data_IF_584348712159
#
_entry.id   IF_584348712159
#
_cell.length_a   1.000
_cell.length_b   1.000
_cell.length_c   1.000
_cell.angle_alpha   90.00
_cell.angle_beta   90.00
_cell.angle_gamma   90.00
#
_symmetry.space_group_name_H-M   'P 1'
#
loop_
_entity.id
_entity.type
_entity.pdbx_description
1 polymer ?
#
# COMPACT_ATOMS: atom_id res chain seq x y z
N UNK A 1 -63.20 0.98 -29.82
CA UNK A 1 -61.78 0.23 -29.23
C UNK A 1 -60.67 1.34 -28.99
N UNK A 2 -60.41 1.61 -27.72
CA UNK A 2 -59.39 2.54 -27.56
C UNK A 2 -58.32 1.44 -26.55
N UNK A 3 -57.20 1.71 -27.45
CA UNK A 3 -55.59 1.35 -26.91
C UNK A 3 -55.62 1.64 -25.46
N UNK A 4 -55.70 0.80 -24.46
CA UNK A 4 -55.21 1.49 -23.02
C UNK A 4 -53.40 0.85 -22.95
N UNK A 5 -53.27 2.02 -23.39
CA UNK A 5 -51.39 2.66 -23.33
C UNK A 5 -51.27 2.19 -21.66
N UNK A 6 -50.99 1.27 -21.03
CA UNK A 6 -50.59 1.83 -19.60
C UNK A 6 -49.35 2.37 -19.06
N UNK A 7 -49.02 3.52 -18.66
CA UNK A 7 -48.08 4.25 -18.16
C UNK A 7 -48.01 3.29 -16.89
N UNK A 8 -46.86 2.21 -16.99
CA UNK A 8 -45.58 2.32 -15.72
C UNK A 8 -45.00 2.91 -15.37
N UNK A 9 -45.96 3.67 -14.19
CA UNK A 9 -45.00 4.83 -13.23
C UNK A 9 -43.93 4.28 -12.26
N UNK A 10 -42.45 3.88 -13.46
CA UNK A 10 -41.35 3.53 -12.73
C UNK A 10 -41.39 4.32 -10.78
N UNK A 11 -41.42 3.83 -9.90
CA UNK A 11 -41.41 4.21 -8.65
C UNK A 11 -39.93 4.70 -8.48
N UNK A 12 -39.93 6.10 -8.42
CA UNK A 12 -38.70 6.70 -8.13
C UNK A 12 -38.28 5.85 -6.83
N UNK A 13 -36.98 5.28 -6.99
CA UNK A 13 -36.05 4.57 -5.99
C UNK A 13 -35.63 6.07 -5.16
N UNK A 14 -36.14 6.02 -4.36
CA UNK A 14 -35.43 7.39 -3.10
C UNK A 14 -34.26 6.18 -2.90
N UNK A 15 -33.19 6.66 -3.22
CA UNK A 15 -31.74 6.16 -2.54
C UNK A 15 -32.01 6.61 -1.21
N UNK A 16 -32.11 5.60 -0.36
CA UNK A 16 -31.97 5.95 0.81
C UNK A 16 -30.67 6.77 1.05
N UNK A 17 -30.21 8.06 1.07
CA UNK A 17 -29.17 8.46 1.70
C UNK A 17 -28.45 7.58 3.23
N UNK A 18 -27.65 6.66 2.80
CA UNK A 18 -27.53 5.94 4.29
C UNK A 18 -27.20 6.93 5.37
N UNK A 19 -27.56 6.54 6.40
CA UNK A 19 -27.31 7.56 7.81
C UNK A 19 -25.46 7.28 8.03
N UNK A 20 -24.82 8.51 7.67
CA UNK A 20 -23.94 8.52 7.10
C UNK A 20 -23.44 8.48 9.20
N UNK A 21 -22.51 7.40 9.17
CA UNK A 21 -22.08 6.98 10.95
C UNK A 21 -21.44 8.52 11.77
N UNK A 22 -22.18 8.93 12.96
CA UNK A 22 -21.62 9.82 13.52
C UNK A 22 -19.92 10.35 13.24
N UNK A 23 -19.64 9.14 13.50
CA UNK A 23 -17.82 8.90 12.76
C UNK A 23 -17.45 9.46 11.71
N UNK A 24 -18.44 8.72 11.14
CA UNK A 24 -17.88 9.67 9.28
C UNK A 24 -18.37 11.14 9.41
N UNK A 25 -19.40 11.31 9.74
CA UNK A 25 -19.70 12.57 9.98
C UNK A 25 -18.57 13.71 9.96
N UNK A 26 -18.21 13.38 11.73
CA UNK A 26 -16.98 13.93 12.27
C UNK A 26 -15.65 13.89 11.20
N UNK A 27 -15.33 13.41 10.75
CA UNK A 27 -14.25 12.65 9.87
C UNK A 27 -14.40 14.02 8.44
N UNK A 28 -15.66 13.50 8.05
CA UNK A 28 -16.30 14.53 6.77
C UNK A 28 -15.88 15.88 7.50
N UNK A 29 -16.44 16.32 8.45
CA UNK A 29 -16.12 17.79 8.47
C UNK A 29 -15.17 18.48 9.05
N UNK A 30 -14.03 17.97 9.70
CA UNK A 30 -12.68 17.95 10.27
C UNK A 30 -12.26 18.29 9.13
N UNK A 31 -12.07 17.09 7.65
CA UNK A 31 -11.39 17.49 7.02
C UNK A 31 -11.57 18.18 5.94
N UNK A 32 -12.77 18.84 5.74
CA UNK A 32 -13.00 19.94 4.98
C UNK A 32 -12.23 21.35 5.19
N UNK A 33 -12.03 21.29 7.01
CA UNK A 33 -11.68 22.62 7.36
C UNK A 33 -9.94 22.83 6.48
N UNK A 34 -9.61 20.87 6.36
CA UNK A 34 -7.94 21.19 5.98
C UNK A 34 -7.57 20.89 4.63
N UNK A 35 -9.01 20.42 4.41
CA UNK A 35 -9.04 20.37 2.36
C UNK A 35 -9.30 21.85 1.92
N UNK A 36 -10.02 22.84 2.56
CA UNK A 36 -9.74 24.19 2.24
C UNK A 36 -8.46 24.97 2.42
N UNK A 37 -7.51 24.61 3.54
CA UNK A 37 -6.10 24.94 3.88
C UNK A 37 -5.36 24.94 2.77
N UNK A 38 -5.78 23.23 2.37
CA UNK A 38 -4.65 22.46 1.37
C UNK A 38 -4.87 23.28 0.20
N UNK A 39 -5.94 23.60 -0.31
CA UNK A 39 -6.37 24.09 -1.58
C UNK A 39 -5.82 25.77 -1.91
N UNK A 40 -5.98 26.68 -0.67
CA UNK A 40 -5.43 27.79 -0.56
C UNK A 40 -3.54 27.81 -0.73
N UNK A 41 -3.26 26.85 0.08
CA UNK A 41 -1.89 26.95 0.17
C UNK A 41 -1.34 26.22 -1.33
N UNK A 42 -2.04 25.83 -2.12
CA UNK A 42 -1.98 24.91 -3.46
C UNK A 42 -1.44 25.98 -4.46
N UNK A 43 -2.50 27.61 -4.47
CA UNK A 43 -2.64 28.23 -5.64
C UNK A 43 -1.26 29.19 -5.03
N UNK A 44 -0.51 29.19 -6.15
CA UNK A 44 1.16 29.73 -6.28
C UNK A 44 2.30 28.95 -5.72
N UNK A 45 1.85 27.94 -4.36
CA UNK A 45 2.91 27.06 -3.88
C UNK A 45 3.89 26.69 -5.37
N UNK A 46 5.42 26.85 -5.12
CA UNK A 46 6.92 26.37 -5.20
C UNK A 46 6.06 24.26 -5.20
N UNK A 47 7.03 23.88 -6.36
CA UNK A 47 6.85 22.06 -6.07
C UNK A 47 7.06 21.54 -4.67
N UNK A 48 7.93 22.35 -4.00
CA UNK A 48 8.53 21.46 -2.46
C UNK A 48 7.45 22.46 -1.12
N UNK A 49 6.72 23.56 -1.77
CA UNK A 49 5.88 23.56 -0.55
C UNK A 49 4.40 23.21 -1.01
N UNK A 50 3.90 22.68 -2.26
CA UNK A 50 2.76 22.16 -2.49
C UNK A 50 3.03 20.05 -2.18
N UNK A 51 4.44 20.34 -2.00
CA UNK A 51 4.71 18.94 -1.50
C UNK A 51 4.51 18.80 -0.38
N UNK A 52 5.01 19.61 0.50
CA UNK A 52 5.34 19.58 2.22
C UNK A 52 4.03 20.07 2.82
N UNK A 53 2.59 20.94 1.99
CA UNK A 53 1.28 20.95 2.27
C UNK A 53 0.54 19.84 2.12
N UNK A 54 0.78 18.62 0.93
CA UNK A 54 0.04 17.56 0.86
C UNK A 54 0.27 16.64 2.04
N UNK A 55 1.92 16.30 2.40
CA UNK A 55 2.25 15.59 3.16
C UNK A 55 1.31 16.09 4.52
N UNK A 56 1.26 17.14 4.88
CA UNK A 56 0.96 17.72 6.01
C UNK A 56 -0.84 17.23 6.16
N UNK A 57 -1.56 17.02 5.11
CA UNK A 57 -2.94 17.54 4.69
C UNK A 57 -2.97 15.66 5.04
N UNK A 58 -2.22 14.46 4.15
CA UNK A 58 -2.21 13.55 4.26
C UNK A 58 -1.86 13.13 5.87
N UNK A 59 -1.35 13.36 6.51
CA UNK A 59 -1.12 12.70 8.05
C UNK A 59 -2.07 13.24 8.84
N UNK A 60 -2.75 14.56 8.68
CA UNK A 60 -3.55 14.97 9.42
C UNK A 60 -5.15 13.92 9.19
N UNK A 61 -5.52 14.22 7.94
CA UNK A 61 -6.29 13.12 7.66
C UNK A 61 -6.39 11.99 7.96
N UNK A 62 -5.13 11.28 8.10
CA UNK A 62 -4.67 10.06 8.66
C UNK A 62 -5.29 10.04 10.08
N UNK A 63 -4.43 10.79 10.82
CA UNK A 63 -5.31 11.07 12.20
C UNK A 63 -6.60 11.14 12.66
N UNK A 64 -7.20 11.78 11.90
CA UNK A 64 -8.46 11.90 12.25
C UNK A 64 -9.17 10.13 11.68
N UNK A 65 -8.65 9.57 11.22
CA UNK A 65 -9.31 8.24 10.52
C UNK A 65 -9.01 6.96 11.76
N UNK A 66 -9.63 6.05 12.07
CA UNK A 66 -9.42 5.28 13.28
C UNK A 66 -8.68 4.52 13.18
N UNK A 67 -7.85 3.90 13.83
CA UNK A 67 -6.29 3.24 13.88
C UNK A 67 -7.16 1.60 13.94
N UNK A 68 -6.28 0.79 13.38
CA UNK A 68 -6.48 -0.57 13.07
C UNK A 68 -5.74 -1.18 14.44
N UNK A 69 -6.73 -1.03 15.85
CA UNK A 69 -6.34 -0.91 17.29
C UNK A 69 -7.20 -2.93 16.89
N UNK A 70 -6.86 -3.88 17.96
CA UNK A 70 -7.39 -5.12 17.84
C UNK A 70 -8.82 -5.04 18.57
N UNK A 71 -9.98 -4.23 17.40
CA UNK A 71 -10.99 -4.24 18.13
C UNK A 71 -12.02 -5.01 18.11
N UNK A 72 -12.43 -5.63 19.46
CA UNK A 72 -12.52 -7.15 19.65
C UNK A 72 -14.20 -7.21 18.60
N UNK A 73 -15.14 -6.12 17.46
CA UNK A 73 -16.12 -6.12 17.31
C UNK A 73 -15.38 -4.92 15.87
N UNK A 74 -15.28 -5.29 14.97
CA UNK A 74 -15.50 -4.35 13.68
C UNK A 74 -16.75 -4.41 12.81
N UNK A 75 -17.54 -3.45 13.01
CA UNK A 75 -18.82 -3.25 11.82
C UNK A 75 -17.65 -2.64 10.84
N UNK A 76 -19.16 -2.66 9.52
CA UNK A 76 -18.92 -2.32 8.21
C UNK A 76 -18.37 -0.99 8.01
N UNK A 77 -19.38 -0.06 8.91
CA UNK A 77 -18.78 1.44 8.60
C UNK A 77 -17.27 2.25 9.23
N UNK A 78 -16.93 1.01 10.13
CA UNK A 78 -15.82 1.32 10.61
C UNK A 78 -14.47 0.41 9.80
N UNK A 79 -15.18 -0.68 9.30
CA UNK A 79 -14.15 -1.10 8.55
C UNK A 79 -13.90 -0.33 7.26
N UNK A 80 -14.70 0.58 6.45
CA UNK A 80 -14.98 1.49 5.51
C UNK A 80 -13.56 2.43 6.19
N UNK A 81 -13.65 3.14 7.26
CA UNK A 81 -13.07 4.06 7.59
C UNK A 81 -11.55 3.44 8.29
N UNK A 82 -11.46 2.66 8.80
CA UNK A 82 -9.93 1.70 8.10
C UNK A 82 -9.34 1.30 7.07
N UNK A 83 -10.27 0.95 5.92
CA UNK A 83 -9.81 1.09 4.65
C UNK A 83 -9.15 1.85 4.32
N UNK A 84 -9.80 3.35 4.82
CA UNK A 84 -9.61 4.87 4.01
C UNK A 84 -8.56 4.84 4.74
N UNK A 85 -8.26 4.76 5.70
CA UNK A 85 -7.09 5.00 6.14
C UNK A 85 -5.52 4.41 6.01
N UNK A 86 -5.93 3.39 5.74
CA UNK A 86 -5.00 2.36 4.74
C UNK A 86 -4.22 3.09 3.79
N UNK A 87 -5.20 3.67 2.86
CA UNK A 87 -4.88 4.54 1.72
C UNK A 87 -4.31 5.57 2.14
N UNK A 88 -4.78 6.45 3.06
CA UNK A 88 -4.21 7.63 3.14
C UNK A 88 -2.72 7.45 3.36
N UNK A 89 -2.58 6.28 4.16
CA UNK A 89 -0.97 5.83 4.76
C UNK A 89 0.02 5.81 2.98
N UNK A 90 -0.93 5.21 2.44
CA UNK A 90 -0.17 4.70 1.59
C UNK A 90 0.21 6.12 0.49
N UNK A 91 -0.69 6.94 0.36
CA UNK A 91 -0.65 8.11 -0.61
C UNK A 91 0.54 9.16 0.76
N UNK A 92 0.97 8.72 1.78
CA UNK A 92 1.76 9.69 2.70
C UNK A 92 3.12 9.06 2.41
N UNK A 93 3.21 8.08 2.36
CA UNK A 93 4.24 7.17 1.33
C UNK A 93 4.99 7.62 0.23
N UNK A 94 3.83 7.48 -0.51
CA UNK A 94 4.01 8.36 -2.38
C UNK A 94 4.26 9.50 -2.26
N UNK A 95 3.62 10.23 -1.72
CA UNK A 95 3.79 11.72 -1.84
C UNK A 95 5.16 12.08 -0.67
N UNK A 96 5.64 11.57 0.08
CA UNK A 96 6.92 11.82 0.87
C UNK A 96 8.05 11.96 0.61
N UNK A 97 9.27 12.22 1.41
CA UNK A 97 10.10 12.07 1.07
C UNK A 97 10.67 10.49 0.08
N UNK A 98 10.30 9.54 1.33
CA UNK A 98 10.65 7.98 0.79
C UNK A 98 10.28 7.46 -0.82
N UNK A 99 9.33 8.56 -1.41
CA UNK A 99 9.35 8.41 -2.81
C UNK A 99 10.75 9.00 -3.74
N UNK A 100 11.71 9.63 -3.29
CA UNK A 100 12.40 10.29 -3.87
C UNK A 100 13.96 9.58 -3.40
N UNK A 101 14.19 9.23 -1.97
CA UNK A 101 15.36 8.70 -1.43
C UNK A 101 15.40 7.04 -1.71
N UNK A 102 14.93 6.36 -2.73
CA UNK A 102 14.83 5.56 -2.58
C UNK A 102 14.31 4.25 -1.06
N UNK A 103 13.64 4.76 -0.18
CA UNK A 103 13.35 4.36 0.86
C UNK A 103 11.70 3.86 0.98
N UNK A 104 11.26 4.16 -0.51
CA UNK A 104 9.94 3.57 -0.61
C UNK A 104 9.64 2.04 -0.38
N UNK A 105 10.47 1.05 -0.27
CA UNK A 105 10.46 -0.05 -0.05
C UNK A 105 10.16 -0.71 1.40
N UNK A 106 11.06 0.26 2.71
CA UNK A 106 11.35 0.64 3.77
C UNK A 106 9.76 0.45 3.85
N UNK A 107 9.49 1.69 3.28
CA UNK A 107 8.03 2.50 3.75
C UNK A 107 6.19 1.51 3.82
N UNK A 108 6.96 1.28 2.46
CA UNK A 108 5.93 0.22 2.18
C UNK A 108 5.70 -1.11 3.42
N UNK A 109 6.75 -1.69 3.54
CA UNK A 109 7.17 -2.55 4.45
C UNK A 109 6.43 -2.14 5.57
N UNK A 110 6.65 -1.03 6.15
CA UNK A 110 6.10 -0.84 7.94
C UNK A 110 5.19 -0.39 7.62
N UNK A 111 4.03 0.01 6.33
CA UNK A 111 3.07 -0.06 6.35
C UNK A 111 2.01 -1.32 6.29
N UNK A 112 2.49 -1.84 5.38
CA UNK A 112 1.91 -3.86 5.65
C UNK A 112 1.92 -4.62 7.00
N UNK A 113 3.40 -3.88 8.11
CA UNK A 113 3.43 -4.48 8.88
C UNK A 113 2.57 -3.56 9.90
N UNK A 114 2.09 -2.47 9.88
CA UNK A 114 1.22 -1.51 11.03
C UNK A 114 -0.02 -2.08 10.49
N UNK A 115 -0.51 -2.33 9.05
CA UNK A 115 -2.08 -2.62 8.49
C UNK A 115 -2.03 -3.71 8.56
N UNK A 116 -0.91 -4.88 8.99
CA UNK A 116 -1.37 -6.19 8.93
C UNK A 116 -2.78 -6.37 9.49
N UNK A 117 -3.42 -5.92 10.44
CA UNK A 117 -4.33 -6.55 11.21
C UNK A 117 -5.64 -6.35 10.06
N UNK A 118 -5.70 -5.13 9.36
CA UNK A 118 -6.16 -4.33 8.64
C UNK A 118 -6.52 -5.38 7.57
N UNK A 119 -5.42 -5.94 6.64
CA UNK A 119 -5.06 -6.82 5.63
C UNK A 119 -5.68 -8.25 6.19
N UNK A 120 -5.00 -8.66 7.02
CA UNK A 120 -5.44 -10.27 7.82
C UNK A 120 -6.56 -10.92 8.41
N UNK A 121 -7.84 -10.02 8.77
CA UNK A 121 -9.04 -10.07 8.50
C UNK A 121 -9.32 -10.74 8.29
N UNK A 122 -8.99 -11.39 6.64
CA UNK A 122 -9.41 -12.14 5.73
C UNK A 122 -8.49 -13.69 5.51
N UNK A 123 -7.70 -13.73 5.78
CA UNK A 123 -6.72 -14.97 6.74
C UNK A 123 -6.84 -16.00 8.15
N UNK A 124 -7.35 -16.93 8.02
CA UNK A 124 -6.84 -17.53 9.88
C UNK A 124 -5.70 -18.67 9.05
N UNK A 125 -5.32 -18.60 10.25
CA UNK A 125 -4.32 -19.76 10.74
C UNK A 125 -3.46 -19.02 11.70
N UNK A 126 -2.82 -19.60 12.60
CA UNK A 126 -3.12 -21.20 13.42
C UNK A 126 -1.57 -21.58 13.35
N UNK A 127 -1.20 -21.54 15.43
CA UNK A 127 -0.14 -21.27 16.03
C UNK A 127 -0.11 -22.68 17.10
N UNK A 128 0.99 -23.78 16.38
CA UNK A 128 1.30 -24.82 17.30
C UNK A 128 2.50 -23.97 17.85
N UNK A 129 2.55 -25.14 19.29
CA UNK A 129 4.13 -25.00 20.22
C UNK A 129 4.79 -26.36 19.60
N UNK A 130 6.27 -25.73 19.63
CA UNK A 130 6.71 -27.36 20.81
C UNK A 130 8.65 -26.90 20.91
N UNK A 131 9.21 -27.62 21.87
CA UNK A 131 10.03 -27.70 22.49
C UNK A 131 11.62 -27.11 21.52
N UNK A 132 12.57 -26.49 22.09
CA UNK A 132 13.94 -26.53 21.20
C UNK A 132 14.67 -27.03 21.69
N UNK A 133 15.57 -27.77 20.61
CA UNK A 133 16.54 -28.50 20.87
C UNK A 133 17.73 -27.93 20.69
N UNK A 134 19.10 -28.37 21.13
CA UNK A 134 20.06 -27.75 20.98
C UNK A 134 20.66 -27.46 19.63
N UNK A 135 20.39 -28.41 18.53
CA UNK A 135 20.72 -28.59 17.33
C UNK A 135 19.90 -27.45 16.65
N UNK A 136 19.26 -27.04 16.79
CA UNK A 136 18.15 -26.11 16.05
C UNK A 136 18.78 -24.73 16.49
N UNK A 137 19.18 -24.46 17.73
CA UNK A 137 19.70 -23.30 18.38
C UNK A 137 21.37 -22.83 17.60
N UNK A 138 21.77 -24.24 17.25
CA UNK A 138 23.48 -23.85 16.06
C UNK A 138 22.88 -23.73 14.65
N UNK A 139 22.02 -23.90 14.50
CA UNK A 139 21.39 -23.27 13.22
C UNK A 139 20.63 -22.05 12.83
N UNK A 140 19.74 -21.82 14.10
CA UNK A 140 18.67 -20.68 14.07
C UNK A 140 19.75 -19.04 14.61
N UNK A 141 20.58 -19.45 15.39
CA UNK A 141 21.48 -18.15 15.76
C UNK A 141 21.90 -17.64 14.58
N UNK A 142 22.82 -18.04 13.84
CA UNK A 142 23.61 -17.75 13.00
C UNK A 142 22.48 -16.88 11.78
N UNK A 143 21.24 -17.96 12.07
CA UNK A 143 19.94 -16.86 10.85
C UNK A 143 19.47 -15.50 11.19
N UNK A 144 19.24 -15.74 12.79
CA UNK A 144 18.95 -14.41 13.41
C UNK A 144 19.99 -13.36 13.66
N UNK A 145 21.05 -13.61 13.46
CA UNK A 145 22.62 -12.71 13.17
C UNK A 145 22.38 -12.35 11.98
N UNK A 146 22.15 -13.16 10.97
CA UNK A 146 22.10 -12.41 8.94
C UNK A 146 21.02 -11.61 9.58
N UNK A 147 19.82 -12.13 9.95
CA UNK A 147 18.59 -11.25 9.70
C UNK A 147 19.05 -9.96 10.39
N UNK A 148 19.35 -10.10 11.74
CA UNK A 148 19.58 -8.54 12.72
C UNK A 148 20.63 -8.14 12.21
N UNK A 149 21.15 -8.01 11.43
CA UNK A 149 22.51 -7.65 10.30
C UNK A 149 21.93 -7.21 8.58
N UNK A 150 20.72 -7.57 8.03
CA UNK A 150 20.17 -6.86 7.52
C UNK A 150 20.27 -5.44 7.40
N UNK A 151 21.19 -4.90 6.28
CA UNK A 151 20.91 -3.22 5.90
C UNK A 151 19.75 -2.95 6.01
N UNK A 152 19.52 -1.92 6.28
CA UNK A 152 18.00 -0.92 6.51
C UNK A 152 18.20 0.77 5.74
N UNK A 153 17.92 1.32 5.13
CA UNK A 153 17.78 2.43 4.39
C UNK A 153 17.49 3.85 5.63
N UNK A 154 18.13 4.26 6.37
CA UNK A 154 17.86 5.44 7.00
C UNK A 154 17.59 5.11 8.14
N UNK A 155 17.70 3.89 8.83
CA UNK A 155 18.35 3.44 10.09
C UNK A 155 19.37 3.04 10.65
N UNK A 156 20.19 2.23 9.79
CA UNK A 156 21.63 2.53 10.16
C UNK A 156 21.91 3.81 9.74
N UNK A 157 22.57 4.76 10.91
CA UNK A 157 23.54 5.90 10.73
C UNK A 157 24.73 5.84 10.09
N UNK A 158 25.28 4.68 9.53
CA UNK A 158 26.27 4.50 8.26
C UNK A 158 25.63 4.70 7.31
N UNK A 159 24.43 4.60 6.68
CA UNK A 159 23.93 4.55 5.58
C UNK A 159 22.75 5.09 5.22
N UNK A 160 23.69 6.15 4.78
CA UNK A 160 23.19 7.95 3.79
C UNK A 160 22.74 7.59 2.82
N UNK A 161 22.36 6.80 1.49
CA UNK A 161 21.85 7.05 0.12
C UNK A 161 21.86 5.68 -0.22
N UNK A 162 21.13 5.61 -1.19
CA UNK A 162 20.35 4.50 -1.50
C UNK A 162 21.79 3.61 -2.48
N UNK A 163 23.04 4.15 -3.10
CA UNK A 163 24.12 3.18 -3.41
C UNK A 163 25.07 2.39 -2.58
N UNK A 164 25.27 3.53 -1.23
CA UNK A 164 25.65 2.90 0.18
C UNK A 164 24.82 1.51 0.69
N UNK A 165 23.68 1.63 0.42
CA UNK A 165 22.41 0.55 0.86
C UNK A 165 22.49 -0.52 0.08
N UNK A 166 22.39 -0.44 -1.18
CA UNK A 166 22.58 -1.29 -2.50
C UNK A 166 23.83 -2.22 -2.30
N UNK A 167 24.99 -1.56 -1.98
CA UNK A 167 26.25 -2.24 -1.74
C UNK A 167 26.75 -3.26 -0.35
N UNK A 168 26.13 -2.49 0.57
CA UNK A 168 25.76 -2.70 1.56
C UNK A 168 24.68 -4.34 1.83
N UNK A 169 23.73 -3.90 0.95
CA UNK A 169 22.83 -5.28 0.18
C UNK A 169 23.77 -6.42 -0.14
N UNK A 170 24.34 -6.12 -1.09
CA UNK A 170 25.12 -7.41 -1.59
C UNK A 170 26.44 -7.79 -0.71
N UNK A 171 26.75 -7.17 0.10
CA UNK A 171 27.80 -7.83 0.73
C UNK A 171 27.19 -8.48 1.39
N UNK A 172 25.99 -8.03 2.30
CA UNK A 172 25.49 -8.79 3.20
C UNK A 172 24.64 -10.01 2.46
N UNK A 173 24.10 -10.13 1.10
CA UNK A 173 23.61 -11.49 0.71
C UNK A 173 24.56 -12.15 0.16
N UNK A 174 26.26 -12.00 -0.12
CA UNK A 174 26.78 -12.59 -0.01
C UNK A 174 27.61 -13.46 1.16
N UNK A 175 27.15 -13.28 2.50
CA UNK A 175 27.26 -13.49 3.63
C UNK A 175 26.17 -14.51 3.73
N UNK A 176 25.22 -14.17 3.62
CA UNK A 176 23.82 -14.77 3.56
C UNK A 176 24.09 -16.38 2.70
N UNK A 177 24.74 -16.04 1.38
CA UNK A 177 25.02 -17.03 0.70
C UNK A 177 26.49 -18.07 0.95
N UNK A 178 27.33 -17.42 1.67
CA UNK A 178 28.17 -18.27 1.71
C UNK A 178 27.61 -18.63 3.05
N UNK A 179 26.91 -18.30 4.36
CA UNK A 179 26.53 -19.32 4.78
C UNK A 179 25.01 -21.06 4.46
N UNK A 180 24.11 -19.93 3.63
CA UNK A 180 23.80 -21.33 3.17
C UNK A 180 24.46 -22.47 2.51
N UNK A 181 25.89 -22.40 1.85
CA UNK A 181 26.91 -23.04 1.60
C UNK A 181 27.47 -23.83 2.54
N UNK A 182 27.44 -23.38 3.63
CA UNK A 182 27.95 -24.39 4.49
C UNK A 182 26.77 -25.48 5.02
N UNK A 183 27.95 -26.91 4.41
CA UNK A 183 27.10 -28.17 4.46
C UNK A 183 26.49 -28.79 5.80
N UNK A 184 27.90 -28.46 6.17
CA UNK A 184 28.13 -29.33 7.61
C UNK A 184 27.13 -28.71 9.16
N UNK A 185 26.86 -27.31 9.06
CA UNK A 185 26.22 -26.71 10.17
C UNK A 185 24.09 -27.41 9.72
N UNK A 186 23.79 -27.47 8.32
CA UNK A 186 23.00 -27.64 7.51
C UNK A 186 22.36 -29.61 7.59
N UNK A 187 23.49 -30.25 7.98
CA UNK A 187 22.96 -31.60 7.58
C UNK A 187 22.88 -31.80 9.04
N UNK A 188 23.81 -31.37 9.89
CA UNK A 188 23.81 -31.85 11.48
C UNK A 188 21.78 -31.15 11.79
N UNK A 189 21.39 -29.72 11.24
CA UNK A 189 19.87 -29.70 12.06
C UNK A 189 19.02 -30.18 10.82
N UNK A 190 19.51 -30.56 9.93
CA UNK A 190 18.56 -31.67 9.00
C UNK A 190 18.22 -33.00 9.20
N UNK A 191 18.85 -32.96 10.04
CA UNK A 191 19.03 -34.51 10.45
C UNK A 191 18.22 -34.70 12.05
N UNK A 192 18.68 -33.87 12.52
CA UNK A 192 17.72 -33.44 13.89
C UNK A 192 16.18 -32.96 13.84
N UNK A 193 15.49 -31.84 12.61
CA UNK A 193 14.89 -31.62 12.86
C UNK A 193 14.99 -30.56 10.99
N UNK A 194 14.46 -31.51 10.47
CA UNK A 194 14.43 -31.32 8.80
C UNK A 194 13.21 -30.03 8.93
N UNK A 195 12.23 -30.41 9.06
CA UNK A 195 11.09 -28.95 8.84
C UNK A 195 11.57 -27.81 9.60
N UNK A 196 12.53 -27.55 10.54
CA UNK A 196 12.96 -26.32 11.05
C UNK A 196 14.63 -25.89 10.04
N UNK A 197 15.24 -27.28 9.39
CA UNK A 197 16.05 -26.67 8.75
C UNK A 197 15.44 -26.36 7.07
N UNK A 198 14.43 -26.66 7.05
CA UNK A 198 13.47 -26.38 5.33
C UNK A 198 13.38 -25.07 5.69
N UNK A 199 12.38 -24.85 6.98
CA UNK A 199 11.78 -23.54 6.94
C UNK A 199 12.80 -22.28 7.04
N UNK A 200 14.21 -22.58 7.61
CA UNK A 200 15.23 -21.69 7.70
C UNK A 200 15.73 -21.73 5.78
N UNK A 201 16.00 -22.57 5.51
CA UNK A 201 16.62 -22.38 4.46
C UNK A 201 15.24 -21.58 3.04
N UNK A 202 13.93 -21.75 3.10
CA UNK A 202 12.95 -21.14 2.87
C UNK A 202 13.23 -19.71 3.14
N UNK A 203 13.25 -19.35 4.19
CA UNK A 203 13.36 -18.08 5.02
C UNK A 203 14.65 -17.20 3.86
N UNK A 204 16.23 -18.19 3.98
CA UNK A 204 17.16 -17.20 3.69
C UNK A 204 17.23 -17.17 1.99
N UNK A 205 16.79 -17.75 1.65
CA UNK A 205 16.37 -18.03 -0.08
C UNK A 205 14.97 -16.61 -0.49
N UNK A 206 14.21 -16.39 0.52
CA UNK A 206 13.27 -15.40 0.19
C UNK A 206 14.16 -14.62 0.76
N UNK A 207 15.47 -14.34 1.62
CA UNK A 207 16.36 -12.91 1.63
C UNK A 207 17.11 -13.03 0.84
N UNK A 208 17.39 -13.92 -0.15
CA UNK A 208 18.32 -13.61 -1.02
C UNK A 208 17.74 -13.70 -2.60
N UNK A 209 15.87 -12.94 -2.19
CA UNK A 209 15.96 -12.44 -3.00
C UNK A 209 15.09 -13.57 -4.45
N UNK A 210 14.79 -14.81 -3.70
CA UNK A 210 14.96 -15.82 -4.69
C UNK A 210 13.22 -15.38 -5.22
N UNK A 211 13.09 -15.53 -6.43
CA UNK A 211 11.41 -15.67 -7.24
C UNK A 211 10.20 -16.49 -6.58
N UNK A 212 10.85 -17.42 -6.69
CA UNK A 212 10.16 -18.78 -6.31
C UNK A 212 9.75 -18.72 -4.66
N UNK A 213 11.05 -18.40 -3.49
CA UNK A 213 10.43 -18.73 -2.14
C UNK A 213 9.89 -16.97 -2.21
N UNK A 214 9.89 -16.15 -2.68
CA UNK A 214 9.11 -14.37 -2.59
C UNK A 214 7.58 -15.41 -2.95
N UNK A 215 7.27 -15.86 -4.07
CA UNK A 215 5.95 -16.65 -4.35
C UNK A 215 5.43 -17.15 -3.46
N UNK A 216 6.36 -18.18 -2.93
CA UNK A 216 5.71 -19.21 -1.85
C UNK A 216 5.17 -18.83 -0.61
N UNK A 217 5.75 -17.56 -0.14
CA UNK A 217 5.84 -16.73 1.29
C UNK A 217 5.03 -15.61 1.39
N UNK A 218 4.54 -15.65 0.12
CA UNK A 218 3.11 -14.16 -0.22
C UNK A 218 2.34 -14.78 -0.77
N UNK A 219 0.83 -14.04 -0.06
CA UNK A 219 -0.28 -14.62 0.02
C UNK A 219 -0.84 -13.36 -1.39
N UNK A 220 -0.39 -11.98 -1.26
CA UNK A 220 -0.88 -10.96 -2.15
C UNK A 220 0.08 -10.27 -3.05
N UNK A 221 -0.25 -9.83 -3.80
CA UNK A 221 0.14 -9.31 -5.04
C UNK A 221 1.44 -8.28 -4.86
N UNK A 222 0.67 -7.52 -3.53
CA UNK A 222 1.17 -5.94 -2.70
C UNK A 222 2.40 -6.98 -2.19
N UNK A 223 1.97 -8.19 -1.18
CA UNK A 223 3.44 -8.71 -0.32
C UNK A 223 4.26 -8.98 -1.06
N UNK A 224 4.06 -9.43 -2.89
CA UNK A 224 5.15 -9.82 -3.28
C UNK A 224 5.65 -8.91 -4.21
N UNK A 225 5.06 -7.90 -4.45
CA UNK A 225 5.64 -6.53 -4.68
C UNK A 225 6.44 -5.58 -3.78
N UNK A 226 6.18 -5.63 -2.33
CA UNK A 226 6.91 -5.18 -1.45
C UNK A 226 8.11 -6.04 -1.26
N UNK A 227 7.73 -7.62 -1.00
CA UNK A 227 9.34 -8.80 -1.08
C UNK A 227 9.90 -8.42 -1.96
N UNK A 228 9.40 -8.17 -3.55
CA UNK A 228 10.56 -8.15 -4.62
C UNK A 228 11.68 -6.43 -4.62
N UNK A 229 10.58 -5.58 -4.14
CA UNK A 229 11.71 -4.69 -3.95
C UNK A 229 12.25 -4.74 -2.98
N UNK A 230 11.80 -5.45 -1.62
CA UNK A 230 12.95 -5.46 -0.62
C UNK A 230 14.38 -6.23 -0.84
N UNK A 231 14.08 -7.07 -1.67
CA UNK A 231 14.98 -8.43 -1.00
C UNK A 231 15.76 -8.84 -2.89
N UNK A 232 14.26 -8.38 -4.17
CA UNK A 232 15.57 -8.13 -5.17
C UNK A 232 15.79 -6.99 -6.15
N UNK A 233 15.32 -6.23 -5.71
CA UNK A 233 15.09 -4.96 -6.44
C UNK A 233 15.11 -3.31 -5.65
N UNK A 234 16.21 -3.60 -4.88
CA UNK A 234 16.16 -2.78 -4.10
C UNK A 234 16.77 -1.58 -3.82
N UNK A 235 16.99 -1.01 -5.31
CA UNK A 235 17.46 0.28 -6.29
C UNK A 235 16.72 0.82 -7.19
N UNK A 236 15.28 0.29 -7.25
CA UNK A 236 14.05 0.07 -7.99
C UNK A 236 13.76 1.96 -8.02
N UNK A 237 13.69 2.14 -9.39
CA UNK A 237 12.91 3.59 -9.79
C UNK A 237 11.55 3.83 -9.07
N UNK A 238 11.20 4.58 -8.69
CA UNK A 238 9.35 4.69 -9.02
C UNK A 238 9.18 4.95 -10.08
N UNK A 239 9.70 5.55 -11.25
CA UNK A 239 9.22 5.85 -12.93
C UNK A 239 9.64 4.88 -13.35
N UNK A 240 8.61 4.24 -13.93
CA UNK A 240 8.88 3.21 -15.26
C UNK A 240 9.10 1.93 -14.79
N UNK A 241 9.93 1.88 -13.81
CA UNK A 241 10.11 0.50 -13.57
C UNK A 241 9.39 -0.26 -12.69
N UNK A 242 8.56 0.06 -11.83
CA UNK A 242 7.77 -0.23 -10.42
C UNK A 242 6.26 -0.61 -11.60
N UNK A 243 5.73 -0.18 -12.23
CA UNK A 243 4.65 -0.81 -13.33
C UNK A 243 4.80 -1.98 -13.89
N UNK A 244 5.84 -2.19 -14.38
CA UNK A 244 6.26 -3.35 -15.10
C UNK A 244 6.08 -4.42 -13.65
N UNK A 245 6.87 -4.46 -12.55
CA UNK A 245 7.23 -4.93 -11.85
C UNK A 245 5.64 -5.69 -10.91
N UNK A 246 5.05 -4.51 -10.93
CA UNK A 246 3.60 -4.69 -10.30
C UNK A 246 2.60 -5.53 -11.43
N UNK A 247 2.51 -5.69 -12.79
CA UNK A 247 1.97 -5.90 -13.74
C UNK A 247 2.39 -7.44 -13.83
N UNK A 248 3.26 -7.68 -13.10
CA UNK A 248 4.39 -8.94 -13.01
C UNK A 248 3.62 -10.17 -12.07
N UNK A 249 3.77 -9.19 -10.73
CA UNK A 249 2.87 -9.73 -9.69
C UNK A 249 1.23 -9.95 -9.39
N UNK A 250 0.84 -9.04 -10.12
CA UNK A 250 -0.42 -9.09 -11.17
C UNK A 250 -1.10 -10.20 -11.50
N UNK A 251 -0.38 -11.05 -12.38
CA UNK A 251 -0.35 -11.92 -13.00
C UNK A 251 0.08 -13.52 -12.56
N UNK A 252 1.08 -13.22 -11.92
CA UNK A 252 1.84 -14.16 -10.70
C UNK A 252 0.40 -14.68 -10.03
N UNK A 253 -0.71 -13.90 -9.83
CA UNK A 253 -1.64 -13.91 -8.40
C UNK A 253 -3.05 -14.48 -8.93
N UNK A 254 -3.57 -13.79 -9.74
CA UNK A 254 -4.66 -13.85 -10.84
C UNK A 254 -5.46 -15.62 -10.33
N UNK A 255 -4.76 -16.53 -9.74
CA UNK A 255 -5.44 -17.35 -9.20
C UNK A 255 -6.09 -17.49 -8.17
N UNK A 256 -5.92 -16.39 -7.19
CA UNK A 256 -6.25 -15.95 -5.48
C UNK A 256 -6.79 -15.26 -5.19
N UNK A 257 -8.44 -14.88 -6.46
CA UNK A 257 -9.37 -13.91 -5.80
C UNK A 257 -9.29 -12.86 -5.51
N UNK A 258 -8.30 -11.79 -5.41
CA UNK A 258 -7.97 -10.45 -5.00
C UNK A 258 -8.91 -9.24 -5.31
N UNK A 259 -10.11 -9.81 -5.80
CA UNK A 259 -10.39 -8.52 -6.65
C UNK A 259 -10.96 -7.07 -5.85
N UNK A 260 -10.79 -7.35 -4.95
CA UNK A 260 -10.48 -5.91 -3.61
C UNK A 260 -9.79 -5.17 -3.50
N UNK A 261 -8.48 -5.43 -4.14
CA UNK A 261 -7.36 -4.49 -4.41
C UNK A 261 -7.00 -3.83 -5.69
N UNK A 262 -7.81 -3.98 -6.48
CA UNK A 262 -7.50 -3.87 -8.05
C UNK A 262 -7.65 -2.24 -7.86
N UNK A 263 -8.48 -1.68 -7.19
CA UNK A 263 -8.90 -0.21 -6.74
C UNK A 263 -7.00 0.20 -5.88
N UNK A 264 -6.43 -0.22 -5.10
CA UNK A 264 -4.83 -0.12 -4.67
C UNK A 264 -4.30 -0.19 -5.40
N UNK A 265 -3.59 -1.34 -6.41
CA UNK A 265 -3.51 -1.37 -7.72
C UNK A 265 -3.20 -0.47 -8.25
N UNK A 266 -4.00 0.48 -9.13
CA UNK A 266 -4.31 1.25 -9.75
C UNK A 266 -3.98 2.74 -9.24
N UNK A 267 -4.31 2.98 -8.12
CA UNK A 267 -4.13 3.84 -6.99
C UNK A 267 -2.34 3.96 -6.84
N UNK A 268 -1.62 2.93 -6.13
CA UNK A 268 -0.63 2.90 -6.45
C UNK A 268 -0.08 2.90 -8.12
N UNK A 269 0.20 2.75 -9.03
CA UNK A 269 0.44 2.77 -10.49
C UNK A 269 0.43 4.02 -11.01
N UNK A 270 -0.59 5.10 -10.44
CA UNK A 270 -0.80 6.22 -10.86
C UNK A 270 -0.33 7.42 -10.10
N UNK A 271 -0.09 6.84 -9.04
CA UNK A 271 1.09 7.75 -7.71
C UNK A 271 2.00 7.44 -8.47
N UNK A 272 2.19 6.68 -9.29
CA UNK A 272 4.17 6.35 -9.76
C UNK A 272 4.26 6.77 -10.82
N UNK A 273 3.58 6.76 -11.89
CA UNK A 273 2.71 7.40 -13.32
C UNK A 273 3.01 8.71 -13.10
N UNK A 274 2.48 9.36 -12.23
CA UNK A 274 2.40 10.71 -12.41
C UNK A 274 0.68 11.58 -13.01
N UNK A 275 0.16 10.25 -13.02
CA UNK A 275 -0.95 9.95 -14.45
C UNK A 275 -2.28 9.61 -13.65
N UNK A 276 -3.17 10.83 -12.92
CA UNK A 276 -4.49 9.95 -12.28
C UNK A 276 -5.67 9.91 -12.93
N UNK A 277 -5.73 9.97 -14.60
CA UNK A 277 -6.46 10.20 -15.18
C UNK A 277 -7.31 9.83 -15.57
N UNK A 278 -7.23 7.89 -15.94
CA UNK A 278 -8.69 7.03 -16.61
C UNK A 278 -9.00 5.85 -15.93
N UNK A 279 -8.81 5.63 -14.47
CA UNK A 279 -8.85 4.66 -13.59
C UNK A 279 -9.78 4.85 -12.44
N UNK A 280 -10.53 5.77 -12.22
CA UNK A 280 -11.52 6.03 -11.08
C UNK A 280 -12.31 5.74 -10.84
N UNK A 281 -13.17 5.02 -11.79
CA UNK A 281 -14.54 3.95 -10.98
C UNK A 281 -14.13 2.98 -10.13
N UNK A 282 -12.79 2.49 -10.51
CA UNK A 282 -12.80 1.26 -9.35
C UNK A 282 -11.75 1.50 -8.03
N UNK A 283 -11.30 2.67 -7.70
CA UNK A 283 -11.20 3.13 -6.35
C UNK A 283 -11.97 3.69 -5.79
N UNK A 284 -13.48 4.06 -5.86
CA UNK A 284 -14.40 4.15 -5.06
C UNK A 284 -14.79 3.47 -4.33
N UNK A 285 -14.71 2.64 -4.39
CA UNK A 285 -15.43 1.25 -3.57
C UNK A 285 -14.49 1.41 -2.15
N UNK A 286 -13.38 1.46 -1.65
CA UNK A 286 -12.27 1.99 -0.21
C UNK A 286 -12.62 3.36 0.02
N UNK A 287 -13.05 4.30 -0.85
CA UNK A 287 -12.82 5.75 -0.20
C UNK A 287 -14.33 6.08 -0.29
N UNK A 288 -14.39 7.03 0.47
CA UNK A 288 -16.37 7.85 0.80
C UNK A 288 -15.83 8.97 -0.60
N UNK A 289 -16.81 9.53 -1.16
CA UNK A 289 -16.83 10.23 -1.73
C UNK A 289 -16.70 11.51 -1.70
N UNK A 290 -16.41 11.69 -0.78
CA UNK A 290 -15.93 13.20 -0.25
C UNK A 290 -14.12 13.01 0.14
N UNK A 291 -13.65 12.12 0.40
CA UNK A 291 -12.66 11.83 0.10
C UNK A 291 -11.82 11.72 -0.96
N UNK A 292 -12.42 11.19 -2.05
CA UNK A 292 -12.38 10.81 -3.31
C UNK A 292 -11.76 12.48 -3.87
N UNK A 293 -12.64 13.13 -3.59
CA UNK A 293 -12.34 14.89 -4.08
C UNK A 293 -10.68 15.24 -3.69
N UNK A 294 -10.31 14.71 -2.46
CA UNK A 294 -9.54 15.22 -1.52
C UNK A 294 -7.89 14.40 -2.06
N UNK A 295 -8.30 13.35 -2.60
CA UNK A 295 -7.21 12.64 -2.87
C UNK A 295 -6.98 12.86 -4.43
N UNK A 296 -7.54 13.65 -5.20
CA UNK A 296 -6.88 13.89 -6.37
C UNK A 296 -6.10 15.23 -6.58
N UNK A 297 -6.39 16.19 -5.66
CA UNK A 297 -5.67 17.00 -5.55
C UNK A 297 -4.58 17.19 -4.47
N UNK A 298 -4.23 15.91 -3.90
CA UNK A 298 -3.44 15.50 -3.29
C UNK A 298 -2.26 14.56 -4.16
N UNK A 299 -2.88 14.01 -4.80
CA UNK A 299 -1.89 13.06 -6.09
C UNK A 299 -2.25 13.48 -7.27
N UNK A 300 -2.64 14.80 -7.70
CA UNK A 300 -2.65 15.62 -8.96
C UNK A 300 -1.50 15.88 -8.84
N UNK A 301 -0.52 16.67 -10.47
CA UNK A 301 0.51 16.61 -10.68
C UNK A 301 0.73 18.47 -10.02
N UNK A 302 1.91 18.31 -9.60
CA UNK A 302 2.41 19.48 -9.44
C UNK A 302 2.21 20.76 -10.11
N UNK A 303 1.93 22.06 -9.78
CA UNK A 303 0.56 22.75 -9.98
C UNK A 303 1.86 23.67 -11.43
N UNK A 304 2.92 22.99 -12.52
CA UNK A 304 3.24 23.37 -12.99
C UNK A 304 3.44 22.45 -14.21
N UNK A 305 2.70 21.54 -14.73
CA UNK A 305 2.05 20.54 -15.79
C UNK A 305 0.72 21.41 -16.36
N UNK A 306 0.80 21.50 -17.75
CA UNK A 306 -0.86 21.39 -17.84
C UNK A 306 -1.56 20.19 -17.51
N UNK A 307 -2.97 20.82 -16.87
CA UNK A 307 -3.54 19.42 -16.61
C UNK A 307 -4.32 18.68 -17.72
N UNK A 308 -3.72 17.39 -18.38
CA UNK A 308 -4.00 16.69 -19.32
C UNK A 308 -5.25 17.22 -19.72
N UNK A 309 -6.05 17.32 -21.11
CA UNK A 309 -7.31 17.59 -21.17
C UNK A 309 -7.77 16.33 -20.72
N UNK A 310 -7.53 15.06 -20.51
CA UNK A 310 -7.76 13.63 -19.98
C UNK A 310 -8.26 13.81 -18.61
N UNK A 311 -8.50 15.39 -17.52
CA UNK A 311 -8.97 15.36 -16.48
C UNK A 311 -10.21 16.18 -16.93
N UNK A 312 -10.85 16.64 -17.61
CA UNK A 312 -12.51 17.20 -18.69
C UNK A 312 -13.26 15.95 -19.01
N UNK A 313 -14.34 15.83 -17.82
CA UNK A 313 -15.09 15.16 -18.58
C UNK A 313 -15.68 15.64 -19.58
N UNK A 314 -15.91 14.73 -20.83
CA UNK A 314 -16.49 14.83 -22.22
C UNK A 314 -17.23 15.61 -22.36
N UNK A 315 -18.00 15.62 -21.71
CA UNK A 315 -19.19 15.87 -21.69
C UNK A 315 -19.83 17.31 -20.93
N UNK A 316 -19.29 17.52 -19.82
CA UNK A 316 -19.35 18.72 -19.20
C UNK A 316 -18.37 20.02 -18.96
N UNK A 317 -16.95 19.81 -19.39
CA UNK A 317 -16.05 20.82 -18.92
C UNK A 317 -15.33 20.76 -17.73
N UNK A 318 -16.29 20.48 -17.05
CA UNK A 318 -15.68 20.31 -15.70
C UNK A 318 -14.17 19.27 -15.22
N UNK A 319 -13.35 19.53 -14.06
CA UNK A 319 -12.28 18.62 -14.21
C UNK A 319 -13.09 17.54 -12.95
N UNK A 320 -12.49 16.40 -13.14
CA UNK A 320 -12.85 15.30 -12.27
C UNK A 320 -13.16 15.90 -10.62
N UNK A 321 -12.23 16.81 -10.31
CA UNK A 321 -12.21 16.83 -9.07
C UNK A 321 -13.38 17.85 -8.81
N UNK A 322 -14.01 19.14 -9.82
CA UNK A 322 -15.17 19.88 -9.71
C UNK A 322 -16.15 18.76 -9.52
N UNK A 323 -16.06 17.65 -10.61
CA UNK A 323 -17.52 17.21 -10.52
C UNK A 323 -17.52 15.93 -8.96
N UNK A 324 -16.71 15.51 -8.74
CA UNK A 324 -16.66 15.05 -7.04
C UNK A 324 -16.50 16.07 -5.80
N UNK A 325 -15.85 17.20 -6.02
CA UNK A 325 -16.87 18.28 -5.38
C UNK A 325 -18.35 18.72 -5.26
N UNK A 326 -19.07 19.09 -6.41
CA UNK A 326 -20.14 19.00 -6.79
C UNK A 326 -20.98 17.73 -6.41
N UNK A 327 -20.89 16.15 -6.30
CA UNK A 327 -21.36 14.91 -6.01
C UNK A 327 -21.49 15.28 -4.25
N UNK A 328 -20.42 15.13 -3.78
CA UNK A 328 -20.43 15.72 -2.37
C UNK A 328 -21.15 16.78 -1.79
N UNK A 329 -21.26 18.05 -2.44
CA UNK A 329 -22.06 19.42 -1.89
C UNK A 329 -23.55 18.73 -2.46
N UNK A 330 -23.97 17.96 -3.14
CA UNK A 330 -24.98 17.33 -3.44
C UNK A 330 -25.52 16.60 -2.35
N UNK A 331 -24.70 15.27 -1.83
CA UNK A 331 -25.45 14.58 -0.77
C UNK A 331 -25.27 14.82 0.61
#
# INVERSE_FOLDING_TARGET
MPDDLGKQRIPASRVQVGLVSGERKRVVMDSLALYTELRLTLQGASRQQAREARMQYTSQITTLLPAPARIAHVDEALLELMSERVVWELLCICVGPSAEDGSLAEGLSTWLRTNQAALHCWVKGGGGSDSVTEAQVALVEPCLLLIRRMPHLGQDASISSVPQFVSRRQQWQGAVLGFTQSKAAWDVCRQADPATARGLGMLLNLLLGSSDAIGQATSTWLEQLVARMLYMYPGLRLQGELSALMEQCTQAQDALGCAGWTSTLQLLQAACEGICTPWWPGAARPLGTGSMAHVMDVAGPAPLRPIPPATHTAHTGTTLVESYTAQYASS
#
